data_IF_638900191219
#
_entry.id   IF_638900191219
#
_cell.length_a   1.000
_cell.length_b   1.000
_cell.length_c   1.000
_cell.angle_alpha   90.00
_cell.angle_beta   90.00
_cell.angle_gamma   90.00
#
_symmetry.space_group_name_H-M   'P 1'
#
loop_
_entity.id
_entity.type
_entity.pdbx_description
1 polymer ?
#
# COMPACT_ATOMS: atom_id res chain seq x y z
N UNK A 1 14.04 -70.54 1.10
CA UNK A 1 14.44 -69.26 2.06
C UNK A 1 14.09 -67.98 0.95
N UNK A 2 13.48 -67.97 -0.22
CA UNK A 2 12.73 -66.72 -1.07
C UNK A 2 11.67 -66.58 -0.69
N UNK A 3 10.30 -67.68 -0.52
CA UNK A 3 8.99 -67.22 -0.14
C UNK A 3 8.87 -66.43 0.76
N UNK A 4 9.99 -66.42 1.60
CA UNK A 4 9.30 -65.71 3.12
C UNK A 4 10.13 -63.82 3.22
N UNK A 5 10.75 -63.67 1.78
CA UNK A 5 11.26 -62.61 1.23
C UNK A 5 10.15 -61.92 0.77
N UNK A 6 9.31 -62.38 -0.16
CA UNK A 6 8.21 -61.73 -0.61
C UNK A 6 6.88 -61.07 -0.16
N UNK A 7 6.70 -61.75 1.36
CA UNK A 7 5.52 -61.42 1.85
C UNK A 7 6.40 -60.64 2.81
N UNK A 8 7.17 -60.40 3.46
CA UNK A 8 8.19 -59.50 4.00
C UNK A 8 8.04 -57.64 3.83
N UNK A 9 8.58 -57.72 2.23
CA UNK A 9 8.66 -56.42 1.43
C UNK A 9 6.85 -55.29 1.29
N UNK A 10 6.05 -56.00 1.22
CA UNK A 10 4.44 -55.63 0.98
C UNK A 10 4.21 -54.95 2.61
N UNK A 11 4.59 -55.94 3.54
CA UNK A 11 4.07 -55.43 4.72
C UNK A 11 4.59 -54.68 5.55
N UNK A 12 5.62 -54.18 5.13
CA UNK A 12 6.91 -53.29 5.81
C UNK A 12 6.27 -51.72 5.01
N UNK A 13 5.88 -52.09 3.42
CA UNK A 13 5.47 -50.96 3.12
C UNK A 13 4.23 -50.35 3.57
N UNK A 14 3.43 -51.74 3.81
CA UNK A 14 2.11 -51.44 4.93
C UNK A 14 2.03 -50.57 5.55
N UNK A 15 2.78 -51.01 6.90
CA UNK A 15 3.16 -50.32 7.87
C UNK A 15 4.12 -49.22 8.14
N UNK A 16 4.71 -48.88 7.06
CA UNK A 16 5.45 -47.54 6.33
C UNK A 16 4.45 -46.32 5.93
N UNK A 17 3.46 -47.27 5.10
CA UNK A 17 2.06 -46.57 5.15
C UNK A 17 1.35 -45.94 5.82
N UNK A 18 1.08 -47.07 6.85
CA UNK A 18 0.38 -46.57 7.83
C UNK A 18 0.39 -45.58 9.21
N UNK A 19 2.14 -45.56 9.42
CA UNK A 19 3.17 -44.98 9.79
C UNK A 19 2.96 -43.33 9.08
N UNK A 20 3.14 -43.44 7.97
CA UNK A 20 3.28 -42.07 7.00
C UNK A 20 1.70 -41.38 7.56
N UNK A 21 0.48 -42.36 7.01
CA UNK A 21 -0.83 -41.48 8.01
C UNK A 21 -0.95 -41.30 9.06
N UNK A 22 -0.26 -41.83 10.03
CA UNK A 22 -0.79 -41.67 11.51
C UNK A 22 0.23 -41.08 11.84
N UNK A 23 1.12 -40.23 11.05
CA UNK A 23 1.78 -39.01 11.49
C UNK A 23 1.09 -38.09 11.70
N UNK A 24 1.33 -37.53 13.21
CA UNK A 24 0.16 -36.40 13.24
C UNK A 24 0.72 -35.14 12.80
N UNK A 25 -0.37 -34.48 11.62
CA UNK A 25 0.09 -33.27 11.35
C UNK A 25 0.69 -32.64 12.38
N UNK A 26 1.98 -32.17 11.72
CA UNK A 26 2.95 -31.14 12.25
C UNK A 26 2.20 -30.45 12.82
N UNK A 27 1.39 -30.52 14.09
CA UNK A 27 1.21 -28.78 14.85
C UNK A 27 2.05 -27.86 15.03
N UNK A 28 2.06 -26.56 14.18
CA UNK A 28 2.60 -25.90 14.39
C UNK A 28 3.27 -25.32 15.60
N UNK A 29 4.19 -25.87 15.91
CA UNK A 29 4.46 -25.04 17.36
C UNK A 29 5.91 -24.38 16.45
N UNK A 30 5.91 -22.90 17.33
CA UNK A 30 6.68 -22.00 16.93
C UNK A 30 6.09 -20.78 17.71
N UNK A 31 7.41 -19.67 16.99
CA UNK A 31 6.95 -18.63 17.45
C UNK A 31 6.21 -17.56 16.14
N UNK A 32 4.75 -16.88 16.93
CA UNK A 32 4.33 -16.26 15.66
C UNK A 32 3.96 -14.34 16.58
N UNK A 33 3.20 -13.60 15.22
CA UNK A 33 3.36 -12.23 15.94
C UNK A 33 2.18 -12.44 15.38
N UNK A 34 0.97 -10.90 16.49
CA UNK A 34 0.25 -10.39 16.57
C UNK A 34 -0.02 -9.53 14.91
N UNK A 35 -0.87 -9.79 14.29
CA UNK A 35 -1.57 -8.87 13.14
C UNK A 35 -2.56 -7.90 13.35
N UNK A 36 -3.31 -8.11 14.46
CA UNK A 36 -4.49 -7.10 14.97
C UNK A 36 -3.78 -6.18 15.76
N UNK A 37 -5.00 -5.17 15.94
CA UNK A 37 -4.75 -3.89 16.90
C UNK A 37 -4.65 -4.50 18.60
N UNK A 38 -5.62 -5.13 18.39
CA UNK A 38 -5.92 -5.83 19.40
C UNK A 38 -6.47 -6.87 19.31
N UNK A 39 -5.61 -8.54 20.08
CA UNK A 39 -6.09 -9.78 19.86
C UNK A 39 -6.23 -10.58 21.30
N UNK A 40 -7.64 -9.98 21.97
CA UNK A 40 -8.02 -11.01 23.34
C UNK A 40 -7.09 -12.93 23.45
N UNK A 41 -6.62 -12.45 24.39
CA UNK A 41 -6.28 -13.61 25.02
C UNK A 41 -7.32 -14.68 25.78
N UNK A 42 -7.59 -15.54 25.36
CA UNK A 42 -8.71 -16.31 26.21
C UNK A 42 -8.46 -17.28 26.93
N UNK A 43 -9.54 -17.96 27.65
CA UNK A 43 -9.32 -18.52 29.08
C UNK A 43 -9.40 -20.35 28.29
N UNK A 44 -9.91 -20.26 27.31
CA UNK A 44 -10.60 -21.57 26.25
C UNK A 44 -11.21 -21.19 25.20
N UNK A 45 -11.33 -22.20 24.48
CA UNK A 45 -12.01 -22.18 22.99
C UNK A 45 -13.82 -22.41 23.26
N UNK A 46 -14.15 -23.28 24.35
CA UNK A 46 -15.64 -22.65 24.55
C UNK A 46 -16.42 -21.69 24.47
N UNK A 47 -17.54 -21.79 24.49
CA UNK A 47 -19.03 -20.60 24.34
C UNK A 47 -18.81 -19.46 25.76
N UNK A 48 -18.55 -19.96 26.79
CA UNK A 48 -18.11 -19.12 28.36
C UNK A 48 -16.76 -19.16 28.39
N UNK A 49 -15.91 -17.87 27.89
CA UNK A 49 -14.48 -17.81 28.07
C UNK A 49 -14.22 -16.34 28.73
N UNK A 50 -13.00 -16.38 29.60
CA UNK A 50 -13.01 -15.02 30.24
C UNK A 50 -11.86 -14.62 29.24
N UNK A 51 -11.60 -13.31 29.09
CA UNK A 51 -10.61 -12.99 28.30
C UNK A 51 -9.42 -12.00 29.55
N UNK A 52 -8.35 -13.08 29.14
CA UNK A 52 -6.97 -12.93 30.44
C UNK A 52 -6.34 -11.99 30.04
N UNK A 53 -5.86 -10.92 29.22
CA UNK A 53 -5.32 -10.27 28.71
C UNK A 53 -5.55 -10.04 27.39
N UNK A 54 -5.07 -8.74 26.20
CA UNK A 54 -5.36 -8.44 25.22
C UNK A 54 -3.53 -8.39 24.90
N UNK A 55 -3.37 -9.18 23.45
CA UNK A 55 -2.13 -8.69 22.07
C UNK A 55 -2.17 -7.70 21.59
N UNK A 56 -0.74 -6.99 20.83
CA UNK A 56 -0.97 -6.02 20.22
C UNK A 56 -0.55 -6.05 18.79
N UNK A 57 -0.43 -5.49 17.93
CA UNK A 57 0.22 -5.55 16.60
C UNK A 57 1.54 -5.66 17.10
N UNK A 58 2.44 -6.74 16.53
CA UNK A 58 4.22 -7.09 16.51
C UNK A 58 4.39 -7.60 17.67
N UNK A 59 3.26 -8.15 18.56
CA UNK A 59 3.94 -9.25 19.91
C UNK A 59 4.17 -10.41 19.33
N UNK A 60 5.08 -10.92 20.06
CA UNK A 60 6.33 -11.93 19.82
C UNK A 60 5.00 -13.05 20.83
N UNK A 61 4.53 -14.18 20.21
CA UNK A 61 3.91 -15.14 20.77
C UNK A 61 4.74 -16.62 20.90
N UNK A 62 4.75 -17.60 22.17
CA UNK A 62 5.15 -18.66 21.18
C UNK A 62 3.59 -19.86 20.81
N UNK A 63 3.66 -20.36 20.19
CA UNK A 63 2.71 -20.86 19.70
C UNK A 63 2.36 -22.49 20.40
N UNK A 64 1.71 -22.82 21.25
CA UNK A 64 1.98 -24.31 21.99
C UNK A 64 1.39 -25.32 21.06
N UNK A 65 0.12 -24.97 20.72
CA UNK A 65 -1.28 -25.89 19.87
C UNK A 65 -1.51 -25.00 18.84
N UNK A 66 -2.50 -25.23 17.76
CA UNK A 66 -3.58 -25.24 17.76
C UNK A 66 -4.56 -26.20 17.35
N UNK A 67 -5.83 -25.42 17.82
CA UNK A 67 -7.08 -25.96 17.88
C UNK A 67 -8.59 -25.43 16.91
N UNK A 68 -8.69 -26.14 15.92
CA UNK A 68 -9.74 -25.52 14.86
C UNK A 68 -9.24 -23.81 14.47
N UNK A 69 -9.87 -23.02 14.86
CA UNK A 69 -9.75 -21.36 14.26
C UNK A 69 -8.61 -20.74 15.68
N UNK A 70 -8.19 -21.91 16.57
CA UNK A 70 -7.76 -21.10 17.93
C UNK A 70 -6.11 -21.44 18.40
N UNK A 71 -5.78 -20.44 18.47
CA UNK A 71 -3.84 -21.47 18.80
C UNK A 71 -3.80 -20.78 20.36
N UNK A 72 -3.28 -22.16 21.08
CA UNK A 72 -2.95 -21.95 22.62
C UNK A 72 -1.23 -21.43 22.50
N UNK A 73 -1.80 -20.17 22.68
CA UNK A 73 0.19 -19.15 23.02
C UNK A 73 0.67 -18.74 24.36
N UNK A 74 1.19 -18.68 24.50
CA UNK A 74 2.50 -18.17 25.54
C UNK A 74 2.82 -16.54 25.37
N UNK A 75 2.42 -16.13 25.80
CA UNK A 75 3.01 -14.60 25.42
C UNK A 75 3.78 -14.24 26.69
N UNK A 76 4.80 -12.89 26.10
CA UNK A 76 6.08 -13.18 26.39
C UNK A 76 5.93 -12.46 27.96
N UNK A 77 4.70 -12.56 28.72
CA UNK A 77 4.86 -12.34 30.54
C UNK A 77 4.77 -13.64 31.05
N UNK A 78 4.80 -14.71 30.33
CA UNK A 78 4.29 -16.01 30.44
C UNK A 78 2.90 -16.86 30.77
N UNK A 79 1.91 -15.58 30.34
CA UNK A 79 0.63 -16.20 30.77
C UNK A 79 0.57 -16.97 29.38
N UNK A 80 -0.72 -18.04 29.55
CA UNK A 80 -1.24 -19.26 28.51
C UNK A 80 -2.23 -18.66 28.76
N UNK A 81 -2.98 -18.76 27.38
CA UNK A 81 -4.41 -18.50 26.61
C UNK A 81 -4.82 -19.09 25.39
N UNK A 82 -6.03 -18.42 24.63
CA UNK A 82 -6.22 -18.93 23.10
C UNK A 82 -6.40 -17.58 22.45
N UNK A 83 -6.14 -17.48 21.56
CA UNK A 83 -5.99 -16.76 20.23
C UNK A 83 -6.71 -17.13 18.60
N UNK A 84 -7.33 -16.13 18.49
CA UNK A 84 -7.48 -16.04 17.13
C UNK A 84 -6.57 -16.54 16.19
N UNK A 85 -6.16 -17.73 15.31
CA UNK A 85 -4.91 -18.54 14.38
C UNK A 85 -5.10 -16.97 13.16
N UNK A 86 -6.23 -16.36 12.61
CA UNK A 86 -6.16 -15.81 11.87
C UNK A 86 -5.83 -14.23 12.54
N UNK A 87 -5.45 -14.13 13.42
CA UNK A 87 -5.18 -13.03 13.88
C UNK A 87 -3.26 -13.36 14.32
N UNK A 88 -2.73 -14.37 14.35
CA UNK A 88 -1.41 -14.12 14.36
C UNK A 88 -0.96 -14.78 12.95
N UNK A 89 0.22 -13.49 12.31
CA UNK A 89 1.44 -13.98 11.44
C UNK A 89 2.90 -15.11 11.78
N UNK A 90 2.78 -15.90 10.69
CA UNK A 90 4.04 -16.75 10.73
C UNK A 90 5.20 -15.40 10.55
N UNK A 91 6.52 -16.20 11.33
CA UNK A 91 7.69 -15.35 11.75
C UNK A 91 7.90 -14.72 10.11
N UNK A 92 7.74 -15.83 9.01
CA UNK A 92 8.44 -15.25 7.51
C UNK A 92 7.47 -14.23 6.94
N UNK A 93 6.64 -13.95 7.60
CA UNK A 93 5.38 -12.82 6.82
C UNK A 93 5.83 -11.70 8.15
N UNK A 94 6.14 -11.55 8.99
CA UNK A 94 6.42 -10.72 10.12
C UNK A 94 8.05 -10.29 9.33
N UNK A 95 8.91 -11.40 8.76
CA UNK A 95 10.24 -10.31 7.90
C UNK A 95 9.97 -10.40 6.61
N UNK A 96 8.95 -10.33 6.30
CA UNK A 96 8.57 -9.34 5.17
C UNK A 96 8.07 -8.14 5.33
N UNK A 97 7.09 -8.23 6.10
CA UNK A 97 6.53 -6.97 6.24
C UNK A 97 7.74 -5.51 7.11
N UNK A 98 8.59 -6.50 7.59
CA UNK A 98 9.63 -5.20 8.37
C UNK A 98 10.42 -5.03 7.35
N UNK A 99 10.74 -5.75 6.26
CA UNK A 99 11.44 -5.46 4.69
C UNK A 99 10.71 -4.72 4.27
N UNK A 100 9.81 -4.55 3.97
CA UNK A 100 9.19 -3.93 3.27
C UNK A 100 8.67 -2.67 4.69
N UNK A 101 8.93 -2.66 5.33
CA UNK A 101 9.06 -1.03 5.82
C UNK A 101 9.95 -0.30 5.42
N UNK A 102 11.61 -1.09 5.88
CA UNK A 102 12.67 -0.53 5.73
C UNK A 102 12.87 -0.08 4.23
N UNK A 103 12.45 -0.70 3.15
CA UNK A 103 12.26 -0.39 1.57
C UNK A 103 11.63 0.81 1.64
N UNK A 104 10.31 1.44 2.05
CA UNK A 104 9.87 2.65 1.72
C UNK A 104 10.04 3.34 2.70
N UNK A 105 10.90 3.03 3.77
CA UNK A 105 11.16 4.27 4.61
C UNK A 105 11.79 5.70 4.27
N UNK A 106 12.45 5.51 3.08
CA UNK A 106 12.92 6.83 2.98
C UNK A 106 12.43 7.26 1.28
N UNK A 107 11.42 6.38 0.76
CA UNK A 107 10.55 6.60 -0.38
C UNK A 107 9.62 8.16 0.02
N UNK A 108 9.89 9.15 -0.98
CA UNK A 108 9.49 10.37 -1.03
C UNK A 108 7.72 9.83 -0.98
N UNK A 109 6.96 10.68 -0.08
CA UNK A 109 5.61 10.71 0.06
C UNK A 109 5.01 11.47 -1.16
N UNK A 110 4.24 10.84 -1.67
CA UNK A 110 3.86 11.43 -3.20
C UNK A 110 2.19 11.98 -2.72
N UNK A 111 1.36 10.86 -2.03
CA UNK A 111 -0.38 12.22 -1.36
C UNK A 111 0.20 11.63 0.35
N UNK A 112 -0.44 12.35 0.66
CA UNK A 112 -1.64 11.97 2.46
C UNK A 112 -2.87 12.08 1.71
N UNK A 113 -3.51 10.79 2.69
CA UNK A 113 -4.88 10.77 2.38
C UNK A 113 -4.92 9.77 4.18
N UNK A 114 -6.68 9.39 3.71
CA UNK A 114 -7.37 8.78 4.85
C UNK A 114 -8.17 7.80 4.69
N UNK A 115 -7.64 6.10 5.43
CA UNK A 115 -8.96 4.70 4.91
C UNK A 115 -10.36 5.53 4.99
N UNK A 116 -11.49 5.33 3.84
CA UNK A 116 -12.58 5.66 3.44
C UNK A 116 -13.40 4.43 4.65
N UNK A 117 -12.74 3.16 4.86
CA UNK A 117 -13.22 2.50 5.12
C UNK A 117 -12.71 1.30 5.86
N UNK A 118 -13.07 0.24 7.37
CA UNK A 118 -12.02 -0.58 7.53
C UNK A 118 -11.53 -1.59 6.10
N UNK A 119 -9.83 -1.36 6.14
CA UNK A 119 -9.25 -1.91 5.39
C UNK A 119 -7.83 -2.69 5.40
N UNK A 120 -7.66 -3.75 4.45
CA UNK A 120 -6.89 -4.58 4.62
C UNK A 120 -5.32 -4.13 4.15
N UNK A 121 -4.10 -3.90 4.75
CA UNK A 121 -3.02 -4.14 4.37
C UNK A 121 -2.33 -5.60 4.06
N UNK A 122 -1.71 -5.40 3.25
CA UNK A 122 -1.27 -6.38 2.68
C UNK A 122 0.38 -6.90 2.29
N UNK A 123 1.41 -7.22 2.37
CA UNK A 123 2.01 -7.82 1.60
C UNK A 123 2.19 -7.42 0.39
N UNK A 124 1.54 -7.91 -0.55
CA UNK A 124 1.64 -7.72 -2.12
C UNK A 124 0.64 -6.86 -2.53
N UNK A 125 0.70 -6.28 -3.54
CA UNK A 125 -1.07 -5.78 -4.22
C UNK A 125 -1.77 -7.45 -4.65
N UNK A 126 -2.89 -7.25 -4.10
CA UNK A 126 -3.29 -8.51 -4.74
C UNK A 126 -4.32 -8.84 -3.81
N UNK A 127 -5.84 -9.11 -3.66
CA UNK A 127 -6.72 -9.65 -2.73
C UNK A 127 -6.57 -11.40 -1.75
N UNK A 128 -6.05 -11.88 -2.64
CA UNK A 128 -5.59 -13.07 -2.39
C UNK A 128 -4.09 -13.29 -1.18
N UNK A 129 -3.81 -12.01 -1.53
CA UNK A 129 -2.40 -11.57 -0.51
C UNK A 129 -2.05 -11.77 0.64
N UNK A 130 -0.93 -12.35 1.26
CA UNK A 130 -1.31 -12.25 2.89
C UNK A 130 -1.48 -11.03 3.51
N UNK A 131 -2.51 -10.96 4.73
CA UNK A 131 -2.59 -9.84 5.31
C UNK A 131 -2.03 -9.71 6.46
N UNK A 132 -1.17 -8.61 6.53
CA UNK A 132 -0.24 -7.99 7.84
C UNK A 132 -0.99 -7.16 8.81
N UNK A 133 -2.68 -6.69 8.45
CA UNK A 133 -2.84 -5.54 9.32
C UNK A 133 -4.56 -5.38 8.84
N UNK A 134 -5.15 -4.91 9.74
CA UNK A 134 -6.33 -4.12 9.33
C UNK A 134 -6.24 -2.76 10.18
N UNK A 135 -6.78 -1.86 8.96
CA UNK A 135 -6.78 -0.19 9.58
C UNK A 135 -8.23 -0.28 9.54
N UNK A 136 -8.60 0.48 10.40
CA UNK A 136 -9.79 1.27 11.02
C UNK A 136 -10.14 2.59 9.87
N UNK A 137 -11.72 2.69 9.80
CA UNK A 137 -12.17 4.24 9.03
C UNK A 137 -10.94 5.43 9.95
N UNK A 138 -10.98 6.24 8.85
CA UNK A 138 -10.26 7.41 8.93
C UNK A 138 -8.87 7.48 9.21
N UNK A 139 -8.17 6.64 9.16
CA UNK A 139 -6.06 6.47 9.56
C UNK A 139 -5.50 6.87 8.79
N UNK A 140 -4.96 8.26 9.11
CA UNK A 140 -4.06 9.06 8.44
C UNK A 140 -3.29 8.00 7.37
N UNK A 141 -2.91 8.12 6.17
CA UNK A 141 -1.45 6.96 5.37
C UNK A 141 -0.51 7.71 4.64
N UNK A 142 0.16 7.42 4.42
CA UNK A 142 1.27 8.33 3.55
C UNK A 142 1.22 7.36 2.40
N UNK A 143 1.08 7.99 1.05
CA UNK A 143 1.02 7.26 -0.13
C UNK A 143 2.51 7.23 -0.81
N UNK A 144 3.21 5.97 -1.39
CA UNK A 144 4.18 6.18 -1.55
C UNK A 144 4.80 5.51 -2.88
N UNK A 145 3.57 4.93 -3.58
CA UNK A 145 3.88 4.28 -4.49
C UNK A 145 3.02 3.57 -4.50
N UNK A 146 2.63 3.15 -5.74
CA UNK A 146 1.57 2.21 -6.90
C UNK A 146 1.48 1.45 -7.52
N UNK A 147 0.83 0.34 -8.12
CA UNK A 147 0.98 -0.70 -8.48
C UNK A 147 -0.36 -1.23 -8.97
N UNK A 148 -0.46 -2.19 -9.51
CA UNK A 148 -1.71 -2.85 -10.69
C UNK A 148 -1.91 -4.25 -9.96
N UNK A 149 -2.64 -5.00 -9.98
CA UNK A 149 -3.16 -6.55 -9.52
C UNK A 149 -4.30 -6.76 -10.23
N UNK A 150 -4.16 -8.00 -10.40
CA UNK A 150 -5.29 -8.80 -11.32
C UNK A 150 -6.40 -8.97 -10.39
N UNK A 151 -7.81 -8.67 -10.58
CA UNK A 151 -9.23 -9.04 -9.92
C UNK A 151 -9.85 -10.35 -10.67
N UNK A 152 -10.16 -11.53 -10.31
CA UNK A 152 -10.92 -12.58 -11.07
C UNK A 152 -12.11 -11.86 -9.86
N UNK A 153 -13.48 -11.52 -10.24
CA UNK A 153 -14.77 -11.68 -9.49
C UNK A 153 -15.01 -13.14 -9.62
N UNK A 154 -15.47 -13.77 -8.21
CA UNK A 154 -16.07 -15.22 -8.30
C UNK A 154 -17.27 -14.85 -8.56
N UNK A 155 -17.42 -15.21 -9.70
CA UNK A 155 -19.05 -15.75 -10.09
C UNK A 155 -20.06 -17.07 -9.48
N UNK A 156 -21.10 -16.20 -8.88
CA UNK A 156 -21.46 -17.26 -8.15
C UNK A 156 -21.86 -18.54 -9.04
N UNK A 157 -21.43 -19.76 -8.70
CA UNK A 157 -21.49 -21.42 -9.20
C UNK A 157 -22.73 -20.98 -10.32
N UNK A 158 -23.78 -20.52 -10.33
CA UNK A 158 -24.72 -21.01 -11.09
C UNK A 158 -24.50 -20.83 -12.58
N UNK A 159 -24.03 -19.64 -13.42
CA UNK A 159 -23.69 -19.19 -14.27
C UNK A 159 -22.71 -19.97 -14.88
N UNK A 160 -22.57 -21.29 -14.55
CA UNK A 160 -21.16 -21.72 -15.57
C UNK A 160 -21.60 -21.84 -17.25
N UNK A 161 -21.63 -20.66 -17.93
CA UNK A 161 -21.61 -20.76 -19.66
C UNK A 161 -20.11 -20.65 -19.40
N UNK A 162 -19.56 -21.36 -20.42
CA UNK A 162 -17.71 -21.40 -20.59
C UNK A 162 -17.45 -20.00 -21.11
N UNK A 163 -17.79 -18.64 -20.83
CA UNK A 163 -17.08 -17.23 -20.54
C UNK A 163 -16.17 -17.72 -20.22
N UNK A 164 -15.09 -16.80 -20.71
CA UNK A 164 -13.59 -16.59 -19.90
C UNK A 164 -13.99 -15.52 -19.14
N UNK A 165 -13.66 -15.79 -17.77
CA UNK A 165 -13.88 -14.99 -16.81
C UNK A 165 -12.77 -14.05 -17.27
N UNK A 166 -13.54 -12.53 -16.95
CA UNK A 166 -12.77 -11.57 -17.48
C UNK A 166 -11.92 -10.59 -16.04
N UNK A 167 -10.67 -10.69 -16.65
CA UNK A 167 -9.80 -9.87 -15.69
C UNK A 167 -9.39 -8.92 -15.41
N UNK A 168 -10.44 -8.49 -14.39
CA UNK A 168 -10.05 -7.25 -13.88
C UNK A 168 -9.32 -6.62 -13.67
N UNK A 169 -8.61 -5.54 -13.71
CA UNK A 169 -7.34 -4.48 -13.22
C UNK A 169 -7.59 -3.92 -12.23
N UNK A 170 -6.93 -3.75 -10.58
CA UNK A 170 -7.47 -2.83 -9.58
C UNK A 170 -5.80 -2.28 -8.99
N UNK A 171 -6.41 -0.80 -9.21
CA UNK A 171 -5.62 0.35 -8.21
C UNK A 171 -4.93 -0.39 -6.85
N UNK A 172 -3.30 -0.12 -7.10
CA UNK A 172 -3.23 -0.57 -5.34
C UNK A 172 -2.02 0.77 -4.95
N UNK A 173 -2.11 1.27 -3.91
CA UNK A 173 -0.99 1.95 -2.85
C UNK A 173 -0.25 1.60 -2.13
N UNK A 174 0.81 1.13 -2.22
CA UNK A 174 2.48 1.46 -1.29
C UNK A 174 1.91 2.65 -0.19
N UNK A 175 1.35 1.95 0.88
CA UNK A 175 1.36 3.45 2.12
C UNK A 175 2.19 2.69 3.68
N UNK A 176 2.32 4.39 3.53
CA UNK A 176 2.61 3.92 4.96
C UNK A 176 2.26 4.48 5.85
N UNK A 177 1.78 3.85 7.05
CA UNK A 177 1.19 4.43 8.35
C UNK A 177 1.33 4.19 9.61
N UNK A 178 0.53 3.85 10.73
CA UNK A 178 1.21 3.59 12.30
C UNK A 178 -0.10 2.46 12.72
N UNK A 179 0.46 0.93 13.14
CA UNK A 179 -0.34 0.72 13.93
C UNK A 179 -0.64 0.99 15.04
N UNK A 180 -1.83 1.28 15.79
CA UNK A 180 -2.07 2.53 17.19
C UNK A 180 -2.03 1.34 17.65
N UNK A 181 -1.86 1.65 19.17
CA UNK A 181 -1.94 0.28 21.11
C UNK A 181 -2.98 1.33 21.06
N UNK A 182 -3.88 0.98 21.99
CA UNK A 182 -4.84 1.20 23.08
C UNK A 182 -4.27 2.16 23.78
N UNK A 183 -4.26 3.60 24.63
CA UNK A 183 -3.27 3.75 25.85
C UNK A 183 -4.13 2.97 26.85
N UNK A 184 -3.43 2.80 27.52
CA UNK A 184 -3.52 2.31 29.16
C UNK A 184 -3.45 0.89 29.58
N UNK A 185 -2.32 -0.37 28.42
CA UNK A 185 -1.93 -1.44 28.28
C UNK A 185 -0.53 -1.34 28.74
N UNK A 186 0.19 -1.44 29.62
CA UNK A 186 1.51 -1.35 29.64
C UNK A 186 2.11 -2.76 29.47
N UNK A 187 2.72 -3.33 28.50
CA UNK A 187 3.42 -4.48 28.16
C UNK A 187 4.67 -4.60 29.37
N UNK A 188 3.91 -5.11 31.11
CA UNK A 188 5.19 -5.25 31.95
C UNK A 188 6.72 -6.11 31.11
N UNK A 189 7.96 -5.54 30.45
CA UNK A 189 8.83 -5.82 30.72
C UNK A 189 9.24 -5.48 29.26
N UNK A 190 9.58 -4.30 28.86
CA UNK A 190 11.25 -4.07 28.43
C UNK A 190 11.25 -2.85 28.68
N UNK A 191 11.56 -1.94 29.91
CA UNK A 191 12.15 -1.05 30.32
C UNK A 191 13.49 -1.21 31.05
N UNK A 192 14.87 -1.00 30.19
CA UNK A 192 16.16 -0.91 30.46
C UNK A 192 16.51 0.08 29.32
N UNK A 193 15.94 1.23 28.92
CA UNK A 193 16.76 2.87 28.71
C UNK A 193 15.56 3.44 28.38
N UNK A 194 16.20 4.98 29.84
CA UNK A 194 15.92 5.70 30.34
C UNK A 194 15.43 7.04 28.89
N UNK A 195 14.76 7.11 28.43
CA UNK A 195 14.03 8.19 28.35
C UNK A 195 12.11 9.04 28.62
N UNK A 196 12.31 9.50 29.46
CA UNK A 196 11.12 10.32 29.63
C UNK A 196 10.16 10.75 28.75
N UNK A 197 9.65 9.31 28.33
CA UNK A 197 8.34 10.03 27.36
C UNK A 197 7.07 10.00 27.98
N UNK A 198 6.08 10.83 27.80
CA UNK A 198 4.78 11.02 28.60
C UNK A 198 3.99 9.85 28.00
N UNK A 199 3.10 9.22 28.40
CA UNK A 199 2.19 8.18 28.14
C UNK A 199 1.02 8.33 27.04
N UNK A 200 1.93 8.82 26.13
CA UNK A 200 1.48 8.61 24.56
C UNK A 200 1.11 7.23 24.13
N UNK A 201 0.07 7.14 23.23
CA UNK A 201 -0.39 6.01 22.14
C UNK A 201 0.99 5.66 21.81
N UNK A 202 1.14 4.43 22.19
CA UNK A 202 2.56 3.47 21.55
C UNK A 202 2.51 3.21 19.67
N UNK A 203 2.86 4.12 19.25
CA UNK A 203 2.41 3.84 17.66
C UNK A 203 3.52 3.12 17.18
N UNK A 204 3.18 2.10 16.02
CA UNK A 204 4.03 0.98 15.85
C UNK A 204 3.90 1.38 14.10
N UNK A 205 5.46 1.49 13.48
CA UNK A 205 5.57 2.19 12.36
C UNK A 205 5.01 1.16 11.19
N UNK A 206 4.20 1.09 9.90
CA UNK A 206 3.28 -0.12 9.43
C UNK A 206 4.02 0.18 7.80
N UNK A 207 4.16 -0.71 6.93
CA UNK A 207 3.93 -0.48 5.41
C UNK A 207 3.39 -1.43 4.29
N UNK A 208 2.83 -1.23 3.89
CA UNK A 208 1.97 -2.37 2.97
C UNK A 208 1.12 -1.89 1.70
N UNK A 209 0.46 -2.54 0.78
CA UNK A 209 -0.89 -2.49 0.47
C UNK A 209 -1.73 -2.21 0.28
N UNK A 210 -2.83 -1.01 0.14
CA UNK A 210 -4.08 -1.66 0.35
C UNK A 210 -4.99 -0.66 -1.48
N UNK A 211 -5.81 -1.43 -1.45
CA UNK A 211 -6.83 -0.97 -2.54
C UNK A 211 -6.60 0.68 -2.73
N UNK A 212 -6.50 0.81 -3.74
CA UNK A 212 -6.61 2.38 -3.77
C UNK A 212 -7.72 3.59 -3.37
N UNK A 213 -8.91 2.54 -4.04
CA UNK A 213 -10.14 3.29 -4.04
C UNK A 213 -10.61 3.19 -2.68
N UNK A 214 -10.09 2.60 -1.56
CA UNK A 214 -10.53 2.55 -0.15
C UNK A 214 -9.57 3.76 0.17
N UNK A 215 -8.36 4.65 -0.26
CA UNK A 215 -8.21 5.89 0.06
C UNK A 215 -8.57 6.78 0.04
N UNK A 216 -9.19 7.68 0.62
CA UNK A 216 -9.61 9.43 0.07
C UNK A 216 -8.33 10.42 0.23
N UNK A 217 -8.00 10.95 -0.65
CA UNK A 217 -6.61 11.97 -0.40
C UNK A 217 -6.90 13.10 -0.05
N UNK A 218 -6.02 13.30 0.77
CA UNK A 218 -6.36 14.83 1.49
C UNK A 218 -5.90 15.82 0.80
N UNK A 219 -6.73 16.20 -0.49
CA UNK A 219 -6.58 17.12 -1.45
C UNK A 219 -6.64 18.36 -0.95
N UNK A 220 -6.10 19.72 -0.92
CA UNK A 220 -6.32 20.92 -1.05
C UNK A 220 -7.82 21.42 -1.90
N UNK A 221 -8.59 22.08 -1.32
CA UNK A 221 -9.80 22.44 -1.98
C UNK A 221 -9.48 23.09 -3.76
N UNK A 222 -8.66 23.74 -4.30
CA UNK A 222 -8.14 24.24 -5.48
C UNK A 222 -7.99 22.90 -6.05
N UNK A 223 -6.92 22.06 -5.45
CA UNK A 223 -6.52 20.62 -6.53
C UNK A 223 -8.44 19.94 -6.57
N UNK A 224 -8.96 19.76 -5.47
CA UNK A 224 -10.26 18.83 -5.73
C UNK A 224 -11.21 19.51 -6.49
N UNK A 225 -11.32 20.85 -6.59
CA UNK A 225 -12.35 21.41 -8.25
C UNK A 225 -11.50 21.39 -9.23
N UNK A 226 -10.30 21.21 -9.17
CA UNK A 226 -9.49 21.00 -10.68
C UNK A 226 -9.67 19.69 -11.02
N UNK A 227 -9.11 18.76 -10.28
CA UNK A 227 -9.40 17.40 -10.77
C UNK A 227 -10.59 16.55 -11.06
N UNK A 228 -11.64 17.30 -10.48
CA UNK A 228 -13.12 16.87 -10.69
C UNK A 228 -13.43 17.58 -11.91
N UNK A 229 -13.29 18.92 -11.97
CA UNK A 229 -13.98 19.49 -13.57
C UNK A 229 -12.97 18.84 -14.72
N UNK A 230 -12.13 18.42 -14.72
CA UNK A 230 -10.82 17.87 -15.67
C UNK A 230 -11.42 16.30 -15.90
N UNK A 231 -12.55 15.18 -14.88
CA UNK A 231 -12.52 14.31 -15.08
C UNK A 231 -11.34 13.13 -14.53
N UNK A 232 -10.48 13.49 -13.77
CA UNK A 232 -8.96 12.55 -13.77
C UNK A 232 -8.85 12.17 -12.09
N UNK A 233 -8.15 11.55 -12.02
CA UNK A 233 -8.13 10.38 -10.72
C UNK A 233 -6.51 11.42 -10.48
N UNK A 234 -6.37 11.64 -9.07
CA UNK A 234 -5.25 12.40 -8.73
C UNK A 234 -4.56 10.57 -8.10
N UNK A 235 -3.27 10.10 -8.35
CA UNK A 235 -2.19 9.23 -7.72
C UNK A 235 -1.28 9.92 -6.83
N UNK A 236 -1.23 11.08 -7.26
CA UNK A 236 0.34 11.83 -6.46
C UNK A 236 -0.73 13.49 -6.65
N UNK A 237 0.26 14.32 -5.42
CA UNK A 237 0.00 15.63 -5.62
C UNK A 237 0.91 16.38 -4.48
N UNK A 238 1.27 17.26 -4.68
CA UNK A 238 2.43 18.18 -3.91
C UNK A 238 2.59 19.81 -3.68
N UNK A 239 2.34 20.33 -2.87
CA UNK A 239 2.92 21.88 -3.03
C UNK A 239 4.48 22.21 -3.42
N UNK A 240 4.63 23.14 -4.67
CA UNK A 240 5.51 23.12 -5.06
C UNK A 240 6.39 24.19 -4.19
N UNK A 241 5.84 25.24 -4.25
CA UNK A 241 5.86 26.66 -3.49
C UNK A 241 4.90 27.29 -3.07
N UNK A 242 4.84 28.67 -2.74
CA UNK A 242 3.88 29.81 -2.42
C UNK A 242 4.20 31.16 -3.42
N UNK A 243 3.04 31.65 -3.79
CA UNK A 243 3.06 33.04 -4.21
C UNK A 243 2.65 33.97 -3.55
N UNK A 244 3.45 35.49 -3.71
CA UNK A 244 2.80 36.27 -2.70
C UNK A 244 1.60 36.84 -2.94
N UNK A 245 0.44 37.26 -2.52
CA UNK A 245 -1.01 37.55 -2.48
C UNK A 245 -1.27 38.35 -1.22
N UNK A 246 -1.54 39.69 -1.42
CA UNK A 246 -2.21 40.64 -0.35
C UNK A 246 -2.94 40.32 0.65
N UNK A 247 -3.98 38.88 -0.34
CA UNK A 247 -4.67 38.23 0.79
C UNK A 247 -4.24 36.83 1.51
N UNK A 248 -2.79 36.82 1.68
CA UNK A 248 -2.00 35.87 1.83
C UNK A 248 -1.35 35.16 0.79
N UNK A 249 -0.14 34.29 1.35
CA UNK A 249 0.48 33.57 0.67
C UNK A 249 -0.37 32.59 0.38
N UNK A 250 -0.44 32.14 -1.78
CA UNK A 250 -0.96 31.03 -1.87
C UNK A 250 0.00 30.13 -2.49
N UNK A 251 -0.61 28.67 -2.06
CA UNK A 251 0.25 27.36 -2.60
C UNK A 251 0.17 27.09 -4.12
N UNK A 252 1.15 26.85 -4.89
CA UNK A 252 1.52 26.43 -6.00
C UNK A 252 0.87 25.00 -5.70
N UNK A 253 0.39 24.17 -6.80
CA UNK A 253 -0.13 22.71 -6.60
C UNK A 253 0.51 21.94 -7.76
N UNK A 254 1.23 20.47 -7.69
CA UNK A 254 1.24 19.80 -8.77
C UNK A 254 0.28 18.33 -8.45
N UNK A 255 -0.55 17.65 -9.87
CA UNK A 255 -0.63 16.78 -9.41
C UNK A 255 -0.41 16.21 -10.63
N UNK A 256 -0.30 14.80 -10.43
CA UNK A 256 0.12 13.49 -10.73
C UNK A 256 -1.33 12.56 -11.31
N UNK A 257 -1.92 12.32 -12.02
CA UNK A 257 -3.59 11.87 -12.44
C UNK A 257 -3.67 11.19 -13.63
N UNK A 258 -4.45 9.99 -13.03
CA UNK A 258 -4.84 8.89 -14.16
C UNK A 258 -6.41 9.51 -15.02
N UNK A 259 -6.52 9.09 -16.12
CA UNK A 259 -7.44 9.40 -17.21
C UNK A 259 -8.01 7.52 -17.25
N UNK A 260 -9.51 7.33 -17.02
CA UNK A 260 -10.13 6.71 -17.85
C UNK A 260 -9.87 5.29 -16.60
N UNK A 261 -10.37 4.07 -16.87
CA UNK A 261 -10.75 2.99 -16.03
C UNK A 261 -9.55 2.83 -15.18
N UNK A 262 -9.65 1.92 -13.59
CA UNK A 262 -8.71 1.29 -13.26
C UNK A 262 -7.96 0.41 -13.42
N UNK A 263 -6.77 0.59 -13.04
CA UNK A 263 -5.77 -0.79 -13.37
C UNK A 263 -5.19 -0.82 -15.00
N UNK A 264 -5.02 0.74 -14.78
CA UNK A 264 -4.17 1.32 -16.25
C UNK A 264 -2.46 1.06 -15.41
N UNK A 265 -1.64 0.86 -16.28
CA UNK A 265 -0.15 0.12 -16.14
C UNK A 265 0.83 1.41 -15.54
N UNK A 266 0.65 2.66 -16.22
CA UNK A 266 1.11 3.58 -15.64
C UNK A 266 0.55 4.73 -14.87
N UNK A 267 1.39 4.83 -13.67
CA UNK A 267 1.19 5.15 -12.55
C UNK A 267 0.60 6.76 -12.48
N UNK A 268 0.64 7.41 -13.67
CA UNK A 268 -0.08 8.60 -14.12
C UNK A 268 -0.18 8.74 -15.52
N UNK A 269 -1.40 9.76 -15.83
CA UNK A 269 -1.27 9.65 -17.11
C UNK A 269 -1.12 10.95 -17.74
N UNK A 270 -1.18 11.93 -16.91
CA UNK A 270 -1.39 13.22 -17.14
C UNK A 270 -0.97 13.98 -15.63
N UNK A 271 -0.21 15.09 -16.04
CA UNK A 271 -0.04 16.30 -15.05
C UNK A 271 -0.47 17.63 -15.30
N UNK A 272 -0.82 17.93 -13.66
CA UNK A 272 -1.14 19.33 -13.90
C UNK A 272 -0.65 20.62 -12.80
N UNK A 273 -0.53 21.49 -13.36
CA UNK A 273 -0.03 22.64 -12.16
C UNK A 273 -1.06 23.82 -12.06
N UNK A 274 -1.64 23.95 -10.66
CA UNK A 274 -2.51 24.39 -10.35
C UNK A 274 -1.87 26.20 -10.15
N UNK A 275 -2.00 26.93 -10.43
CA UNK A 275 -1.35 28.46 -9.99
C UNK A 275 -2.49 29.43 -9.35
N UNK A 276 -2.32 30.27 -8.16
CA UNK A 276 -3.12 31.25 -8.40
C UNK A 276 -2.85 32.43 -8.93
N UNK A 277 -4.16 33.11 -9.91
CA UNK A 277 -4.56 34.23 -10.22
C UNK A 277 -4.93 35.52 -9.81
N UNK A 278 -4.07 36.35 -9.03
CA UNK A 278 -4.56 37.21 -8.40
C UNK A 278 -5.87 38.58 -9.08
N UNK A 279 -5.76 38.43 -10.52
CA UNK A 279 -6.00 39.48 -11.28
C UNK A 279 -7.59 38.84 -10.83
N UNK A 280 -8.15 37.67 -11.05
CA UNK A 280 -9.12 36.81 -10.95
C UNK A 280 -9.60 36.67 -9.84
N UNK A 281 -8.83 36.80 -8.90
CA UNK A 281 -9.07 35.80 -7.23
C UNK A 281 -9.38 34.63 -7.30
N UNK A 282 -9.01 33.88 -8.13
CA UNK A 282 -8.80 32.36 -8.64
C UNK A 282 -7.89 31.33 -8.67
N UNK A 283 -7.67 29.72 -8.48
CA UNK A 283 -6.58 29.15 -9.15
C UNK A 283 -7.22 29.08 -10.78
N UNK A 284 -5.72 28.56 -11.30
CA UNK A 284 -5.76 28.69 -12.44
C UNK A 284 -5.11 27.09 -12.81
N UNK A 285 -5.68 26.75 -13.94
CA UNK A 285 -4.21 25.75 -14.50
C UNK A 285 -3.26 26.51 -15.23
N UNK A 286 -2.18 26.47 -15.01
CA UNK A 286 -1.19 27.03 -15.18
C UNK A 286 -0.31 25.94 -16.43
N UNK A 287 -0.30 24.56 -16.30
CA UNK A 287 0.39 23.71 -16.78
C UNK A 287 -0.23 22.34 -16.90
N UNK A 288 -0.36 21.48 -18.40
CA UNK A 288 -0.91 20.43 -18.43
C UNK A 288 0.01 19.88 -19.46
N UNK A 289 -0.19 18.77 -18.97
CA UNK A 289 0.97 17.64 -19.96
C UNK A 289 -0.31 16.19 -20.04
N UNK A 290 -0.28 15.65 -21.03
CA UNK A 290 -1.48 14.58 -20.89
C UNK A 290 -0.50 13.67 -22.10
N UNK A 291 -1.23 12.17 -21.92
CA UNK A 291 -0.65 10.97 -22.44
C UNK A 291 0.55 10.51 -22.27
N UNK A 292 0.89 11.10 -20.98
CA UNK A 292 2.57 10.53 -20.11
C UNK A 292 1.64 8.43 -19.99
N UNK A 293 3.20 8.42 -20.43
CA UNK A 293 3.45 7.29 -19.05
C UNK A 293 4.08 7.00 -17.94
N UNK A 294 3.95 7.72 -16.78
CA UNK A 294 4.83 8.35 -15.56
C UNK A 294 4.46 7.09 -15.02
N UNK A 295 5.99 7.07 -14.14
CA UNK A 295 6.18 6.77 -13.17
C UNK A 295 6.41 6.82 -11.96
N UNK A 296 5.83 6.64 -10.70
CA UNK A 296 6.27 7.00 -9.16
C UNK A 296 7.15 6.22 -8.81
N UNK A 297 8.19 7.00 -7.86
CA UNK A 297 7.99 8.40 -7.30
C UNK A 297 8.50 9.79 -8.19
N UNK A 298 7.23 10.78 -8.36
CA UNK A 298 8.02 11.90 -8.26
C UNK A 298 8.70 12.80 -7.27
N UNK A 299 9.52 13.18 -7.74
CA UNK A 299 10.88 13.64 -6.70
C UNK A 299 10.53 15.11 -6.89
N UNK A 300 10.76 16.10 -6.15
CA UNK A 300 10.91 17.57 -5.82
C UNK A 300 12.00 17.63 -5.61
N UNK A 301 12.90 18.88 -6.14
CA UNK A 301 14.51 19.85 -6.30
C UNK A 301 13.83 20.59 -6.13
N UNK A 302 14.85 21.94 -5.82
CA UNK A 302 15.25 22.89 -6.12
C UNK A 302 16.15 23.72 -6.83
N UNK A 303 15.85 23.96 -8.47
CA UNK A 303 16.72 24.85 -9.44
C UNK A 303 17.56 25.54 -9.06
N UNK A 304 18.08 26.22 -9.83
CA UNK A 304 19.38 27.58 -9.57
C UNK A 304 18.86 28.86 -8.37
N UNK A 305 17.62 29.13 -8.82
CA UNK A 305 16.85 30.12 -8.52
C UNK A 305 15.98 29.67 -7.29
N UNK A 306 16.30 28.62 -6.99
CA UNK A 306 15.42 28.20 -6.01
C UNK A 306 13.84 27.66 -6.70
N UNK A 307 13.85 27.69 -7.92
CA UNK A 307 12.34 27.38 -8.39
C UNK A 307 12.47 26.24 -8.03
N UNK A 308 11.34 25.59 -7.85
CA UNK A 308 10.71 24.40 -7.99
C UNK A 308 10.64 23.49 -9.13
N UNK A 309 11.74 22.53 -9.18
CA UNK A 309 11.59 21.59 -9.57
C UNK A 309 11.21 20.04 -9.43
N UNK A 310 10.36 19.10 -10.57
CA UNK A 310 9.92 17.79 -10.59
C UNK A 310 10.37 17.27 -11.33
N UNK A 311 10.68 15.72 -11.16
CA UNK A 311 11.61 14.89 -11.88
C UNK A 311 10.85 13.27 -11.66
N UNK A 312 10.48 12.77 -12.76
CA UNK A 312 10.08 11.61 -12.82
C UNK A 312 10.19 10.89 -13.94
N UNK A 313 10.29 9.30 -14.19
CA UNK A 313 10.32 8.20 -15.28
C UNK A 313 9.34 8.13 -15.99
N UNK A 314 9.16 8.02 -17.13
CA UNK A 314 8.43 7.67 -18.14
C UNK A 314 8.73 6.19 -18.39
N UNK A 315 7.73 5.58 -18.98
CA UNK A 315 7.62 4.47 -19.87
C UNK A 315 7.57 4.30 -21.35
N UNK A 316 8.58 4.80 -21.96
CA UNK A 316 8.30 5.42 -23.49
C UNK A 316 9.39 4.70 -23.65
N UNK A 317 9.79 3.19 -23.82
CA UNK A 317 10.64 3.03 -24.71
C UNK A 317 12.50 2.93 -24.08
N UNK A 318 12.75 4.07 -23.42
CA UNK A 318 13.94 4.70 -23.16
C UNK A 318 13.86 4.86 -21.78
N UNK A 319 13.13 4.18 -20.74
CA UNK A 319 13.02 4.66 -19.22
C UNK A 319 13.76 5.64 -19.02
N UNK A 320 13.36 7.27 -20.05
CA UNK A 320 13.90 8.20 -19.76
C UNK A 320 13.20 9.25 -18.37
N UNK A 321 13.89 9.80 -17.27
CA UNK A 321 14.04 10.68 -16.47
C UNK A 321 13.38 12.01 -17.22
N UNK A 322 12.12 12.50 -16.81
CA UNK A 322 11.67 13.78 -17.34
C UNK A 322 11.67 14.48 -16.26
N UNK A 323 12.55 16.03 -15.98
CA UNK A 323 12.56 16.84 -15.45
C UNK A 323 11.86 17.94 -15.79
N UNK A 324 11.08 18.70 -15.14
CA UNK A 324 10.52 20.10 -14.98
C UNK A 324 10.68 21.18 -13.64
N UNK A 325 10.99 22.95 -14.21
CA UNK A 325 11.34 23.48 -13.31
C UNK A 325 9.93 24.41 -14.07
N UNK A 326 9.05 25.16 -12.53
CA UNK A 326 8.10 25.92 -12.33
C UNK A 326 8.71 27.27 -12.09
N UNK A 327 8.66 28.46 -12.99
CA UNK A 327 9.56 29.95 -13.15
C UNK A 327 8.15 30.42 -12.92
N UNK A 328 8.05 30.88 -11.17
CA UNK A 328 6.63 31.70 -11.33
C UNK A 328 5.41 31.19 -11.64
N UNK A 329 4.84 31.24 -12.85
CA UNK A 329 3.72 30.58 -13.47
C UNK A 329 3.62 30.08 -14.57
N UNK A 330 4.93 29.34 -15.12
CA UNK A 330 5.40 28.84 -16.46
C UNK A 330 6.55 27.61 -15.75
N UNK A 331 5.55 26.65 -16.42
CA UNK A 331 6.48 25.17 -16.51
C UNK A 331 7.20 24.86 -17.55
N UNK A 332 8.51 24.81 -17.42
CA UNK A 332 9.36 23.85 -18.80
C UNK A 332 9.99 22.65 -18.35
N UNK A 333 9.74 22.22 -19.31
CA UNK A 333 10.80 20.76 -19.28
C UNK A 333 12.22 21.03 -19.63
N UNK A 334 12.92 20.62 -18.57
CA UNK A 334 14.69 20.15 -18.96
C UNK A 334 15.12 19.45 -19.47
N UNK A 335 15.85 19.92 -20.39
CA UNK A 335 16.69 18.97 -21.57
C UNK A 335 18.00 18.68 -20.67
N UNK A 336 18.55 17.48 -20.67
CA UNK A 336 20.00 17.43 -20.33
C UNK A 336 20.56 17.66 -21.54
N UNK A 337 21.74 17.99 -21.85
CA UNK A 337 22.69 17.93 -22.56
C UNK A 337 23.04 16.48 -23.36
N UNK A 338 22.30 15.78 -24.80
CA UNK A 338 22.05 14.82 -24.99
C UNK A 338 20.99 13.86 -25.16
N UNK A 339 20.29 14.66 -24.89
CA UNK A 339 18.45 14.65 -24.99
C UNK A 339 18.40 14.74 -27.05
N UNK A 340 17.96 13.75 -27.71
CA UNK A 340 17.37 13.98 -28.87
C UNK A 340 16.32 14.67 -28.66
N UNK A 341 16.42 16.03 -29.62
CA UNK A 341 15.20 16.90 -29.92
C UNK A 341 13.98 15.63 -30.49
N UNK A 342 12.94 15.22 -30.40
CA UNK A 342 12.32 14.44 -31.75
C UNK A 342 11.50 15.28 -32.20
N UNK A 343 11.75 15.43 -33.61
CA UNK A 343 11.25 16.06 -34.63
C UNK A 343 9.48 16.34 -34.54
N UNK A 344 8.69 17.35 -33.66
CA UNK A 344 7.60 17.80 -34.28
C UNK A 344 6.94 17.27 -35.65
N UNK A 345 6.30 16.06 -35.55
CA UNK A 345 5.53 16.21 -36.83
C UNK A 345 4.54 17.40 -36.70
N UNK A 346 4.55 17.57 -37.27
CA UNK A 346 3.82 19.32 -38.61
C UNK A 346 3.05 18.48 -38.62
N UNK A 347 1.39 18.16 -38.07
CA UNK A 347 -0.04 18.34 -38.94
C UNK A 347 -0.20 18.98 -40.12
N UNK A 348 0.35 18.94 -41.44
CA UNK A 348 -0.28 19.10 -42.31
C UNK A 348 -1.98 19.69 -41.84
N UNK A 349 -2.17 20.79 -42.12
CA UNK A 349 -3.85 21.26 -42.11
C UNK A 349 -4.18 20.80 -43.45
N UNK A 350 -4.79 20.16 -43.85
CA UNK A 350 -5.94 19.52 -44.91
C UNK A 350 -6.49 21.22 -45.18
N UNK A 351 -6.39 21.59 -46.35
CA UNK A 351 -7.36 22.46 -47.13
C UNK A 351 -8.54 21.92 -47.74
N UNK A 352 -9.62 22.59 -46.84
CA UNK A 352 -11.06 22.09 -47.84
C UNK A 352 -11.30 22.75 -49.33
N UNK A 353 -10.91 21.54 -49.94
CA UNK A 353 -11.39 21.86 -51.21
C UNK A 353 -12.31 22.34 -51.71
N UNK A 354 -12.80 23.74 -52.33
CA UNK A 354 -14.08 24.13 -53.15
C UNK A 354 -14.41 23.34 -53.89
N UNK A 355 -15.58 23.02 -53.86
CA UNK A 355 -16.95 22.76 -54.83
C UNK A 355 -18.24 22.43 -53.96
#
# INVERSE_FOLDING_TARGET
MKRKLLIAVPLLCLVAFAAWMVRPKREWQGVAFVSERAAPVLSGIAQVRQQMGVLHYGERVEVLSKRNEYAKVRTASGAIGWVEARQLMEPALWQRSIKLLEQVRNMPVQARGRTKVSTNLRVLPGRTEPRLYQFARNVPVEIVGRSVADWVQATDEKDSGNEPQETKKEDWFLIRGVATRPPGETSSRAAETTTTTEPGDQTVPIAGWVIARFIELDLPDPVREGVASANIRPGAWFELNRVQDPSGDKPQYLVAATRGPEGHVCDFTALRVYTWYAKKDRYETAFIENNLCGQLPIRLSKGPKDEPEFRFRVMDGNKEERVYRLMQTVVRRIREPGEAGGKRVAAKRAKPGSR
#
